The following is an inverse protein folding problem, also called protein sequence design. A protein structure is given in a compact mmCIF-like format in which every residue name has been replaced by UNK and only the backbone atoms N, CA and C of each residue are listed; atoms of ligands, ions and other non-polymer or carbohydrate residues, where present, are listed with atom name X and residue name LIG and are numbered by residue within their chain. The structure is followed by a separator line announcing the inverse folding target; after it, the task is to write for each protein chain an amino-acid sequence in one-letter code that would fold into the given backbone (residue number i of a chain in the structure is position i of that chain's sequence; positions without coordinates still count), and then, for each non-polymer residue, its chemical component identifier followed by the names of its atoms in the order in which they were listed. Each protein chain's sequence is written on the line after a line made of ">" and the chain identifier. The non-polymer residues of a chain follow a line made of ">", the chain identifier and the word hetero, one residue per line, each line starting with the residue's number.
data_IF_472386575530
#
_entry.id   IF_472386575530
#
_cell.length_a   1.000
_cell.length_b   1.000
_cell.length_c   1.000
_cell.angle_alpha   90.00
_cell.angle_beta   90.00
_cell.angle_gamma   90.00
#
_symmetry.space_group_name_H-M   'P 1'
#
loop_
_entity.id
_entity.type
_entity.pdbx_description
1 polymer ?
#
# COMPACT_ATOMS: atom_id res chain seq x y z
N UNK A 1 -10.62 -14.25 11.66
CA UNK A 1 -10.87 -13.09 10.79
C UNK A 1 -12.14 -11.76 11.09
N UNK A 2 -11.29 -10.03 11.18
CA UNK A 2 -12.58 -8.92 11.70
C UNK A 2 -13.04 -8.53 10.01
N UNK A 3 -14.59 -7.72 10.30
CA UNK A 3 -14.95 -7.85 9.40
C UNK A 3 -16.36 -6.64 9.45
N UNK A 4 -16.32 -5.45 8.69
CA UNK A 4 -17.27 -4.88 8.90
C UNK A 4 -18.86 -5.32 9.13
N UNK A 5 -19.76 -4.66 9.95
CA UNK A 5 -21.06 -5.29 10.17
C UNK A 5 -21.71 -5.31 8.72
N UNK A 6 -21.81 -4.00 7.56
CA UNK A 6 -22.36 -4.18 6.25
C UNK A 6 -22.21 -5.41 5.80
N UNK A 7 -21.25 -6.60 5.73
CA UNK A 7 -20.75 -7.87 4.95
C UNK A 7 -21.94 -8.28 5.10
N UNK A 8 -22.20 -8.14 6.90
CA UNK A 8 -22.95 -9.51 7.41
C UNK A 8 -24.77 -9.09 6.69
N UNK A 9 -24.55 -9.71 5.41
CA UNK A 9 -26.15 -9.80 4.73
C UNK A 9 -26.86 -10.79 4.70
N UNK A 10 -28.36 -11.72 4.56
CA UNK A 10 -28.24 -12.55 4.29
C UNK A 10 -27.89 -13.86 4.08
N UNK A 11 -27.62 -15.04 3.80
CA UNK A 11 -27.31 -16.05 4.16
C UNK A 11 -25.59 -16.15 4.14
N UNK A 12 -24.84 -14.63 4.20
CA UNK A 12 -23.68 -15.01 4.13
C UNK A 12 -23.21 -14.45 5.15
N UNK A 13 -23.99 -13.78 6.00
CA UNK A 13 -23.65 -13.33 7.61
C UNK A 13 -23.70 -14.55 8.52
N UNK A 14 -24.28 -15.56 8.92
CA UNK A 14 -24.13 -16.70 9.35
C UNK A 14 -23.37 -17.44 8.91
N UNK A 15 -23.07 -17.69 7.80
CA UNK A 15 -22.15 -18.64 6.70
C UNK A 15 -20.51 -18.06 7.58
N UNK A 16 -20.56 -17.01 7.32
CA UNK A 16 -19.13 -16.09 7.34
C UNK A 16 -18.59 -16.00 9.20
N UNK A 17 -19.97 -16.20 10.22
CA UNK A 17 -19.58 -16.68 11.52
C UNK A 17 -19.06 -17.72 11.99
N UNK A 18 -19.77 -18.35 11.05
CA UNK A 18 -19.30 -20.19 11.28
C UNK A 18 -18.13 -20.53 11.25
N UNK A 19 -17.44 -19.56 9.96
CA UNK A 19 -15.49 -19.01 9.39
C UNK A 19 -14.91 -18.33 10.26
N UNK A 20 -15.27 -17.92 11.65
CA UNK A 20 -14.40 -17.35 12.50
C UNK A 20 -14.40 -15.88 11.89
N UNK A 21 -15.55 -15.25 11.16
CA UNK A 21 -15.38 -13.82 11.04
C UNK A 21 -16.47 -12.91 12.21
N UNK A 22 -15.55 -11.90 12.68
CA UNK A 22 -15.94 -11.12 13.78
C UNK A 22 -16.45 -10.17 12.59
N UNK A 23 -17.62 -9.62 13.48
CA UNK A 23 -18.23 -8.44 12.46
C UNK A 23 -18.26 -7.30 13.69
N UNK A 24 -17.38 -6.07 13.72
CA UNK A 24 -17.05 -4.82 13.84
C UNK A 24 -18.62 -3.55 13.38
N UNK A 25 -19.01 -2.69 14.27
CA UNK A 25 -19.41 -1.89 14.22
C UNK A 25 -18.99 -0.60 13.54
N UNK A 26 -19.16 0.01 12.68
CA UNK A 26 -18.25 0.88 11.96
C UNK A 26 -17.94 2.22 12.86
N UNK A 27 -18.85 2.83 13.91
CA UNK A 27 -18.92 3.61 15.07
C UNK A 27 -19.46 2.95 15.90
N UNK A 28 -17.88 3.32 17.26
CA UNK A 28 -17.86 2.54 18.42
C UNK A 28 -18.40 3.40 19.75
N UNK A 29 -19.21 4.51 19.59
CA UNK A 29 -19.89 5.49 20.28
C UNK A 29 -20.06 5.28 22.05
N UNK A 30 -20.85 3.89 21.93
CA UNK A 30 -21.25 2.74 22.75
C UNK A 30 -20.37 2.26 23.88
N UNK A 31 -20.25 2.66 25.23
CA UNK A 31 -18.91 2.42 26.16
C UNK A 31 -19.53 0.74 26.35
N UNK A 32 -20.74 0.25 26.30
CA UNK A 32 -20.72 -0.90 26.48
C UNK A 32 -19.72 -2.20 25.40
N UNK A 33 -20.47 -1.30 24.43
CA UNK A 33 -19.92 -2.44 23.13
C UNK A 33 -18.82 -2.21 23.20
N UNK A 34 -18.01 -1.55 23.19
CA UNK A 34 -16.58 -1.22 23.55
C UNK A 34 -15.87 -1.89 24.40
N UNK A 35 -16.63 -2.11 25.69
CA UNK A 35 -16.02 -2.81 26.97
C UNK A 35 -16.06 -4.81 26.48
N UNK A 36 -17.28 -4.71 25.96
CA UNK A 36 -17.59 -6.09 25.17
C UNK A 36 -16.90 -6.50 24.38
N UNK A 37 -16.67 -6.00 23.34
CA UNK A 37 -15.55 -6.01 22.51
C UNK A 37 -13.59 -6.07 23.16
N UNK A 38 -13.46 -5.43 23.23
CA UNK A 38 -12.49 -5.81 24.43
C UNK A 38 -12.14 -6.83 25.13
N UNK A 39 -13.51 -7.39 26.05
CA UNK A 39 -13.48 -8.54 26.61
C UNK A 39 -13.37 -9.66 25.90
N UNK A 40 -13.84 -9.72 25.01
CA UNK A 40 -14.12 -10.68 23.29
C UNK A 40 -12.87 -10.81 22.94
N UNK A 41 -11.83 -9.86 22.95
CA UNK A 41 -10.68 -10.26 22.23
C UNK A 41 -9.91 -10.42 23.22
N UNK A 42 -9.70 -10.15 24.44
CA UNK A 42 -9.20 -10.72 25.35
C UNK A 42 -9.49 -12.03 24.94
N UNK A 43 -10.01 -12.54 25.68
CA UNK A 43 -10.96 -14.19 25.50
C UNK A 43 -10.38 -15.04 24.21
N UNK A 44 -10.33 -14.32 23.11
CA UNK A 44 -9.60 -14.89 21.65
C UNK A 44 -7.96 -14.61 22.02
N UNK A 45 -7.36 -13.96 21.90
CA UNK A 45 -6.17 -14.20 22.52
C UNK A 45 -5.80 -15.22 23.49
N UNK A 46 -6.52 -15.15 24.96
CA UNK A 46 -6.17 -16.22 25.71
C UNK A 46 -6.45 -17.69 25.26
N UNK A 47 -7.07 -17.95 23.93
CA UNK A 47 -7.81 -18.94 23.40
C UNK A 47 -6.74 -19.22 22.16
N UNK A 48 -5.44 -18.29 22.34
CA UNK A 48 -4.33 -18.68 21.14
C UNK A 48 -4.84 -18.69 20.02
N UNK A 49 -5.88 -17.96 19.53
CA UNK A 49 -6.84 -17.90 18.22
C UNK A 49 -6.64 -16.95 17.37
N UNK A 50 -6.18 -17.22 15.70
CA UNK A 50 -5.63 -16.26 14.82
C UNK A 50 -6.73 -15.01 14.76
N UNK A 51 -6.14 -13.90 15.01
CA UNK A 51 -7.21 -12.85 14.28
C UNK A 51 -6.29 -12.16 13.50
N UNK A 52 -7.08 -11.86 12.25
CA UNK A 52 -6.59 -10.74 10.87
C UNK A 52 -7.78 -9.88 10.98
N UNK A 53 -6.75 -8.82 9.91
CA UNK A 53 -7.42 -7.42 9.96
C UNK A 53 -6.94 -6.66 8.85
N UNK A 54 -7.25 -5.76 8.59
CA UNK A 54 -6.65 -4.82 7.83
C UNK A 54 -5.87 -3.91 8.87
N UNK A 55 -4.45 -3.69 8.71
CA UNK A 55 -3.99 -2.40 9.89
C UNK A 55 -4.69 -0.97 9.84
N UNK A 56 -4.82 -0.53 8.56
CA UNK A 56 -5.36 0.76 7.63
C UNK A 56 -7.13 1.03 8.86
N UNK A 57 -7.81 -0.50 8.42
CA UNK A 57 -8.94 -0.12 9.22
C UNK A 57 -9.92 -0.24 7.64
N UNK A 58 -9.71 0.31 6.45
CA UNK A 58 -10.19 0.46 5.37
C UNK A 58 -9.20 -0.01 4.13
N UNK A 59 -10.23 -0.19 2.79
CA UNK A 59 -9.60 -0.77 1.43
C UNK A 59 -9.00 0.77 0.86
N UNK A 60 -7.92 1.10 0.91
CA UNK A 60 -6.80 2.00 -0.18
C UNK A 60 -8.05 2.39 -0.87
N UNK A 61 -8.14 4.10 -1.27
CA UNK A 61 -8.77 4.68 -2.16
C UNK A 61 -8.30 5.15 -3.55
N UNK A 62 -6.58 5.64 -3.31
CA UNK A 62 -6.28 6.08 -3.89
C UNK A 62 -4.90 5.76 -4.69
N UNK A 63 -4.85 3.96 -3.81
CA UNK A 63 -3.68 3.22 -3.96
C UNK A 63 -2.67 3.49 -3.04
N UNK A 64 -2.53 4.64 -2.23
CA UNK A 64 -1.75 4.74 -0.70
C UNK A 64 -1.57 3.95 -0.08
N UNK A 65 -1.05 3.34 0.29
CA UNK A 65 -1.55 3.04 1.88
C UNK A 65 -1.58 3.97 3.15
N UNK A 66 -2.43 4.19 3.73
CA UNK A 66 -2.91 4.19 4.92
C UNK A 66 -2.48 4.53 6.48
N UNK A 67 -2.17 5.26 7.11
CA UNK A 67 -1.90 5.21 8.25
C UNK A 67 -2.56 4.18 9.33
N UNK A 68 -1.93 3.26 10.09
CA UNK A 68 -2.33 2.08 10.86
C UNK A 68 -3.20 3.02 11.89
N UNK A 69 -4.43 2.19 12.03
CA UNK A 69 -5.46 2.02 13.04
C UNK A 69 -5.58 2.13 14.64
N UNK A 70 -4.87 1.79 15.22
CA UNK A 70 -4.55 1.11 16.39
C UNK A 70 -5.60 0.56 17.08
N UNK A 71 -6.90 1.27 17.10
CA UNK A 71 -7.77 0.40 17.83
C UNK A 71 -8.18 -0.61 17.95
N UNK A 72 -8.26 -1.60 17.38
CA UNK A 72 -8.27 -3.07 17.22
C UNK A 72 -6.79 -3.64 18.45
N UNK A 73 -5.75 -3.10 18.31
CA UNK A 73 -4.68 -3.59 18.05
C UNK A 73 -4.16 -2.83 19.66
N UNK A 74 -4.46 -1.80 20.21
CA UNK A 74 -4.35 -1.84 21.31
C UNK A 74 -5.29 -2.49 22.16
N UNK A 75 -6.72 -3.50 22.07
CA UNK A 75 -7.22 -4.40 22.57
C UNK A 75 -6.88 -5.97 22.64
N UNK A 76 -5.53 -6.02 21.96
CA UNK A 76 -4.62 -7.05 21.79
C UNK A 76 -3.75 -6.80 22.17
N UNK A 77 -3.03 -5.59 22.42
CA UNK A 77 -1.78 -5.36 23.54
C UNK A 77 -2.52 -5.20 25.00
N UNK A 78 -3.57 -4.28 25.04
CA UNK A 78 -4.01 -4.64 26.77
C UNK A 78 -4.21 -6.20 26.91
N UNK A 79 -4.76 -7.38 26.19
CA UNK A 79 -4.87 -8.47 26.72
C UNK A 79 -3.21 -9.30 26.58
N UNK A 80 -2.78 -8.72 25.76
CA UNK A 80 -0.78 -9.30 26.19
C UNK A 80 -1.00 -8.89 27.74
N UNK A 81 -0.67 -7.70 27.65
CA UNK A 81 -0.24 -6.64 29.01
C UNK A 81 -0.73 -7.53 30.26
N UNK A 82 -2.00 -8.09 30.32
CA UNK A 82 -2.90 -8.51 31.12
C UNK A 82 -2.42 -9.95 31.30
N UNK A 83 -1.22 -10.34 30.76
CA UNK A 83 -0.84 -11.87 30.99
C UNK A 83 -1.72 -13.00 30.43
N UNK A 84 -2.66 -12.73 29.52
CA UNK A 84 -3.31 -13.60 28.52
C UNK A 84 -2.30 -14.21 27.50
N UNK A 85 -1.17 -13.96 27.41
CA UNK A 85 -0.23 -14.36 26.49
C UNK A 85 1.10 -13.88 26.70
N UNK A 86 1.88 -15.07 26.34
CA UNK A 86 3.36 -14.79 26.72
C UNK A 86 4.26 -13.73 25.76
N UNK A 87 3.58 -13.54 24.61
CA UNK A 87 3.90 -13.02 23.40
C UNK A 87 2.51 -13.22 22.21
N UNK A 88 3.01 -11.88 21.45
CA UNK A 88 1.87 -12.07 20.09
C UNK A 88 2.91 -11.81 19.31
N UNK A 89 2.94 -12.37 18.46
CA UNK A 89 3.39 -12.27 16.77
C UNK A 89 2.49 -11.52 15.73
N UNK A 90 2.78 -10.25 15.53
CA UNK A 90 2.36 -9.53 14.19
C UNK A 90 2.72 -10.33 13.05
N UNK A 91 2.00 -10.74 12.45
CA UNK A 91 2.64 -11.40 10.77
C UNK A 91 2.13 -10.09 10.17
N UNK A 92 2.91 -9.71 9.38
CA UNK A 92 2.71 -8.79 8.22
C UNK A 92 2.31 -9.65 7.26
N UNK A 93 1.53 -8.81 6.01
CA UNK A 93 0.90 -9.05 5.13
C UNK A 93 0.39 -8.58 3.68
N UNK A 94 1.21 -8.85 2.96
CA UNK A 94 1.29 -7.78 1.83
C UNK A 94 0.48 -8.73 0.85
N UNK A 95 -0.68 -8.04 0.26
CA UNK A 95 -1.57 -8.27 -0.88
C UNK A 95 -1.87 -7.30 -2.44
N UNK A 96 -1.27 -7.82 -3.47
CA UNK A 96 -1.09 -7.23 -4.20
C UNK A 96 -1.82 -7.64 -5.57
N UNK A 97 -2.35 -6.72 -6.49
CA UNK A 97 -3.31 -7.09 -7.72
C UNK A 97 -1.80 -6.92 -8.96
N UNK A 98 -2.29 -7.71 -9.89
CA UNK A 98 -1.97 -6.77 -10.83
C UNK A 98 -3.18 -5.75 -11.83
N UNK A 99 -4.25 -6.26 -11.65
CA UNK A 99 -5.36 -5.14 -12.11
C UNK A 99 -6.65 -5.53 -11.33
N UNK A 100 -7.67 -4.60 -10.54
CA UNK A 100 -8.02 -4.60 -10.03
C UNK A 100 -9.64 -4.38 -10.45
N UNK A 101 -10.56 -5.43 -10.01
CA UNK A 101 -12.27 -4.87 -10.64
C UNK A 101 -12.79 -3.46 -10.21
N UNK A 102 -12.29 -2.92 -9.06
CA UNK A 102 -13.50 -1.52 -8.66
C UNK A 102 -12.86 -0.25 -8.63
N UNK A 103 -11.66 -0.39 -9.80
CA UNK A 103 -10.91 0.90 -9.61
C UNK A 103 -11.67 1.86 -10.45
N UNK A 104 -12.56 1.76 -11.48
CA UNK A 104 -13.81 2.76 -11.86
C UNK A 104 -14.22 3.18 -10.74
N UNK A 105 -14.80 2.66 -9.40
CA UNK A 105 -15.61 3.15 -8.42
C UNK A 105 -15.00 3.80 -8.03
N UNK A 106 -13.90 3.45 -7.49
CA UNK A 106 -12.87 3.98 -6.87
C UNK A 106 -12.14 5.77 -7.21
N UNK A 107 -12.19 5.69 -9.02
CA UNK A 107 -12.05 6.98 -9.20
C UNK A 107 -13.53 7.38 -9.48
N UNK A 108 -14.54 7.20 -9.31
CA UNK A 108 -16.00 7.73 -9.01
C UNK A 108 -15.91 8.21 -7.70
N UNK A 109 -15.70 7.71 -6.37
CA UNK A 109 -15.35 8.26 -4.99
C UNK A 109 -13.95 9.52 -4.68
N UNK A 110 -13.09 9.22 -5.60
CA UNK A 110 -12.43 10.73 -5.88
C UNK A 110 -12.95 11.57 -6.50
N UNK A 111 -13.79 11.49 -7.81
CA UNK A 111 -14.76 12.77 -8.17
C UNK A 111 -15.30 12.89 -6.93
N UNK A 112 -15.78 12.44 -5.57
CA UNK A 112 -16.80 13.10 -4.89
C UNK A 112 -17.97 11.72 -4.45
N UNK A 113 -18.35 10.69 -5.19
CA UNK A 113 -19.01 10.19 -5.46
C UNK A 113 -19.28 9.25 -3.99
N UNK A 114 -20.48 9.22 -3.71
CA UNK A 114 -20.87 8.39 -1.97
C UNK A 114 -21.14 6.88 -2.82
N UNK A 115 -20.54 6.08 -1.68
CA UNK A 115 -20.39 4.84 -1.28
C UNK A 115 -22.08 4.15 -1.54
N UNK A 116 -22.60 3.23 -2.48
CA UNK A 116 -23.70 2.94 -2.32
C UNK A 116 -23.38 1.32 -1.38
N UNK A 117 -24.35 0.81 -0.98
CA UNK A 117 -24.71 -0.18 0.06
C UNK A 117 -24.09 -1.23 -1.26
N UNK A 118 -23.25 -1.68 -0.53
CA UNK A 118 -23.43 -3.36 -1.94
C UNK A 118 -24.12 -4.21 -1.82
N UNK A 119 -24.87 -4.90 -2.22
CA UNK A 119 -26.35 -6.02 -2.44
C UNK A 119 -25.58 -7.13 -3.03
N UNK A 120 -26.72 -7.92 -3.02
CA UNK A 120 -26.22 -9.62 -3.38
C UNK A 120 -26.42 -9.44 -5.26
N UNK A 121 -27.08 -8.67 -5.79
CA UNK A 121 -26.56 -8.44 -7.00
C UNK A 121 -25.18 -8.07 -7.74
N UNK A 122 -25.08 -7.22 -7.06
CA UNK A 122 -23.60 -6.50 -7.51
C UNK A 122 -22.46 -7.76 -6.98
N UNK A 123 -22.67 -8.55 -5.84
CA UNK A 123 -21.78 -9.73 -5.62
C UNK A 123 -21.55 -10.70 -6.46
N UNK A 124 -23.28 -10.88 -7.10
CA UNK A 124 -23.49 -12.01 -8.51
C UNK A 124 -22.55 -11.66 -9.71
N UNK A 125 -22.87 -10.04 -9.85
CA UNK A 125 -21.82 -9.43 -10.97
C UNK A 125 -20.68 -9.41 -10.98
N UNK A 126 -19.94 -9.37 -9.86
CA UNK A 126 -18.87 -9.24 -9.37
C UNK A 126 -18.01 -10.84 -9.65
N UNK A 127 -18.73 -11.77 -8.87
CA UNK A 127 -18.13 -13.25 -9.08
C UNK A 127 -18.15 -13.59 -11.24
N UNK A 128 -19.09 -13.04 -11.51
CA UNK A 128 -19.73 -13.38 -12.99
C UNK A 128 -18.16 -12.95 -13.85
N UNK A 129 -18.17 -11.44 -13.29
CA UNK A 129 -17.26 -10.67 -14.11
C UNK A 129 -15.49 -10.90 -13.74
N UNK A 130 -15.44 -11.89 -12.89
CA UNK A 130 -14.07 -12.76 -12.62
C UNK A 130 -13.81 -13.43 -13.68
N UNK A 131 -14.93 -14.39 -14.42
CA UNK A 131 -14.52 -15.51 -15.49
C UNK A 131 -14.04 -14.55 -16.47
N UNK A 132 -14.88 -13.76 -16.92
CA UNK A 132 -14.83 -12.65 -18.15
C UNK A 132 -13.67 -11.88 -18.75
N UNK A 133 -12.68 -11.89 -17.86
CA UNK A 133 -11.77 -10.64 -17.99
C UNK A 133 -10.32 -11.42 -17.01
N UNK A 134 -9.10 -11.33 -17.78
CA UNK A 134 -8.20 -11.75 -17.58
C UNK A 134 -7.21 -10.70 -16.33
N UNK A 135 -7.22 -11.14 -15.05
CA UNK A 135 -6.76 -9.88 -14.42
C UNK A 135 -5.50 -9.71 -13.79
N UNK A 136 -4.59 -10.82 -14.44
CA UNK A 136 -3.40 -10.88 -13.37
C UNK A 136 -3.24 -11.89 -13.03
N UNK A 137 -2.36 -11.77 -11.77
CA UNK A 137 -2.47 -12.52 -10.81
C UNK A 137 -2.25 -11.40 -9.33
N UNK A 138 -2.82 -12.56 -8.22
CA UNK A 138 -2.61 -12.17 -6.76
C UNK A 138 -1.40 -12.74 -6.69
N UNK A 139 -0.53 -11.52 -5.84
CA UNK A 139 0.78 -11.55 -4.74
C UNK A 139 0.55 -11.27 -3.81
N UNK A 140 0.73 -12.13 -2.51
CA UNK A 140 0.86 -12.68 -1.23
C UNK A 140 1.82 -12.83 -0.89
N UNK A 141 2.61 -11.85 0.10
CA UNK A 141 4.06 -11.63 0.76
C UNK A 141 3.80 -11.53 2.05
N UNK A 142 4.57 -12.63 2.92
CA UNK A 142 4.88 -12.80 4.49
C UNK A 142 6.25 -12.15 5.01
N UNK A 143 6.59 -10.75 5.24
CA UNK A 143 7.68 -10.52 6.03
C UNK A 143 7.91 -11.66 7.91
N UNK A 144 9.12 -10.84 8.08
CA UNK A 144 9.40 -11.52 9.42
C UNK A 144 8.13 -10.98 10.19
N UNK A 145 7.79 -11.71 11.35
CA UNK A 145 6.79 -11.15 12.16
C UNK A 145 7.41 -10.25 12.98
N UNK A 146 6.62 -8.87 13.76
CA UNK A 146 6.40 -8.20 14.62
C UNK A 146 6.67 -9.02 16.25
N UNK A 147 6.88 -9.14 16.95
CA UNK A 147 7.17 -9.37 18.30
C UNK A 147 6.10 -8.33 19.15
N UNK A 148 5.06 -8.74 19.78
CA UNK A 148 4.47 -7.70 20.93
C UNK A 148 5.48 -7.33 22.29
N UNK A 149 6.30 -8.42 22.66
CA UNK A 149 6.95 -8.50 23.58
C UNK A 149 8.05 -7.57 23.40
N UNK A 150 8.61 -7.69 22.24
CA UNK A 150 10.12 -6.59 21.70
C UNK A 150 9.42 -5.10 22.28
N UNK A 151 8.63 -4.56 21.61
CA UNK A 151 7.75 -2.98 21.56
C UNK A 151 6.97 -3.34 23.35
N UNK A 152 6.67 -3.72 23.62
CA UNK A 152 5.94 -3.71 24.82
C UNK A 152 6.54 -4.40 26.08
N UNK A 153 7.63 -5.01 26.25
CA UNK A 153 8.56 -5.20 27.29
C UNK A 153 7.43 -6.95 28.32
N UNK A 154 7.84 -7.11 29.09
CA UNK A 154 7.16 -8.30 29.71
C UNK A 154 5.48 -8.19 29.96
N UNK A 155 4.58 -8.98 30.20
CA UNK A 155 3.17 -8.84 30.53
C UNK A 155 3.22 -8.92 31.87
N UNK A 156 2.47 -7.51 32.51
CA UNK A 156 2.04 -6.93 33.53
C UNK A 156 3.58 -6.38 33.83
N UNK A 157 4.40 -5.73 33.27
CA UNK A 157 5.72 -4.92 33.65
C UNK A 157 4.95 -3.35 33.43
N UNK A 158 6.64 -2.56 33.26
CA UNK A 158 6.13 -1.10 33.85
C UNK A 158 5.25 -0.51 32.59
N UNK A 159 5.19 -1.24 31.81
CA UNK A 159 4.38 -0.83 30.86
C UNK A 159 2.73 -0.48 30.59
N UNK A 160 2.28 -1.27 31.59
CA UNK A 160 1.51 -1.99 31.81
C UNK A 160 0.60 -0.67 32.97
N UNK A 161 1.53 0.10 33.47
CA UNK A 161 0.99 1.26 34.50
C UNK A 161 1.31 2.51 33.90
N UNK A 162 2.09 2.43 32.70
CA UNK A 162 1.96 4.15 31.69
C UNK A 162 1.21 4.23 30.71
N UNK A 163 0.15 4.67 30.44
CA UNK A 163 -0.72 4.52 29.25
C UNK A 163 0.04 5.21 27.73
N UNK A 164 1.10 6.57 28.65
CA UNK A 164 1.74 7.39 27.60
C UNK A 164 2.73 6.34 26.16
N UNK A 165 3.50 6.12 28.00
CA UNK A 165 4.56 5.06 26.92
C UNK A 165 4.19 3.71 26.62
N UNK A 166 3.31 3.04 26.70
CA UNK A 166 2.47 2.34 25.98
C UNK A 166 1.50 2.34 25.25
N UNK A 167 0.88 3.56 24.65
CA UNK A 167 0.56 4.54 23.67
C UNK A 167 2.01 4.61 22.06
N UNK A 168 2.72 5.08 23.21
CA UNK A 168 3.99 5.28 22.07
C UNK A 168 4.72 4.03 21.55
N UNK A 169 4.69 3.10 22.36
CA UNK A 169 5.36 1.79 21.96
C UNK A 169 4.10 0.96 20.84
N UNK A 170 2.46 1.18 21.40
CA UNK A 170 2.07 0.79 20.12
C UNK A 170 2.33 1.65 19.16
N UNK A 171 2.58 2.83 18.73
CA UNK A 171 2.26 3.35 17.60
C UNK A 171 3.93 3.16 16.45
N UNK A 172 4.75 2.47 17.43
CA UNK A 172 6.06 2.31 16.73
C UNK A 172 5.94 0.96 16.81
N UNK A 173 5.72 -0.09 16.98
CA UNK A 173 5.38 -1.31 16.26
C UNK A 173 4.05 -1.36 15.23
N UNK A 174 3.36 -0.49 15.49
CA UNK A 174 2.07 -0.55 14.42
C UNK A 174 2.53 0.29 13.13
N UNK A 175 3.88 0.92 13.34
CA UNK A 175 3.97 1.88 12.33
C UNK A 175 5.45 0.80 11.57
N UNK A 176 6.06 -0.16 12.13
CA UNK A 176 7.41 -0.67 12.08
C UNK A 176 6.19 -2.27 10.71
N UNK A 177 4.83 -3.01 11.62
CA UNK A 177 3.75 -3.68 10.95
C UNK A 177 4.19 -2.72 10.01
N UNK A 178 3.72 -2.33 9.64
CA UNK A 178 2.73 -1.36 8.08
C UNK A 178 4.28 -1.03 6.89
N UNK A 179 5.63 -1.02 7.83
CA UNK A 179 6.56 -0.56 6.74
C UNK A 179 7.47 -1.85 6.75
N UNK A 180 7.00 -2.74 7.53
CA UNK A 180 7.29 -4.29 6.44
C UNK A 180 6.39 -4.35 5.56
N UNK A 181 5.13 -4.24 5.71
CA UNK A 181 4.20 -4.84 4.66
C UNK A 181 4.55 -3.68 3.15
N UNK A 182 4.72 -2.77 3.41
CA UNK A 182 5.26 -1.60 2.40
C UNK A 182 6.64 -1.93 2.07
N UNK A 183 7.84 -2.45 2.75
CA UNK A 183 9.30 -3.04 2.23
C UNK A 183 8.67 -4.33 1.24
N UNK A 184 7.81 -5.46 1.35
CA UNK A 184 7.70 -6.54 0.68
C UNK A 184 6.81 -6.22 -0.42
N UNK A 185 6.06 -5.24 -0.80
CA UNK A 185 5.05 -4.94 -1.48
C UNK A 185 5.56 -4.73 -2.90
N UNK A 186 5.26 -5.08 -3.57
CA UNK A 186 5.85 -5.94 -4.96
C UNK A 186 5.49 -4.80 -6.41
N UNK A 187 6.20 -4.00 -6.45
CA UNK A 187 5.72 -3.25 -8.26
C UNK A 187 5.50 -4.21 -9.36
N UNK A 188 4.37 -4.15 -9.99
CA UNK A 188 3.53 -4.23 -10.65
C UNK A 188 3.69 -3.41 -12.38
N UNK A 189 3.65 -4.38 -13.58
CA UNK A 189 3.67 -3.81 -14.42
C UNK A 189 2.35 -2.83 -14.97
N UNK A 190 1.23 -2.82 -14.32
CA UNK A 190 0.26 -2.17 -14.55
C UNK A 190 0.25 -1.02 -13.92
N UNK A 191 0.68 -0.46 -12.80
CA UNK A 191 1.51 0.30 -12.21
C UNK A 191 2.85 1.11 -13.05
N UNK A 192 3.90 0.57 -13.58
CA UNK A 192 4.92 1.00 -14.55
C UNK A 192 4.55 1.20 -15.12
N UNK A 193 3.77 0.70 -16.11
CA UNK A 193 3.12 1.59 -17.36
C UNK A 193 2.32 2.62 -16.74
N UNK A 194 1.28 2.92 -16.13
CA UNK A 194 0.26 3.84 -15.36
C UNK A 194 1.32 4.93 -15.10
N UNK A 195 2.66 4.62 -14.66
CA UNK A 195 3.05 6.05 -13.81
C UNK A 195 3.35 6.77 -14.88
N UNK A 196 4.59 5.86 -15.86
CA UNK A 196 5.09 6.81 -17.57
C UNK A 196 3.95 7.05 -18.03
N UNK A 197 3.12 6.90 -18.46
CA UNK A 197 1.97 7.71 -19.52
C UNK A 197 1.83 8.51 -18.60
N UNK A 198 1.59 8.37 -17.67
CA UNK A 198 0.94 9.74 -16.91
C UNK A 198 1.62 10.80 -17.02
N UNK A 199 3.70 10.41 -16.69
CA UNK A 199 4.36 11.41 -16.83
C UNK A 199 4.50 12.56 -18.04
N UNK A 200 3.83 11.34 -19.87
CA UNK A 200 3.59 12.01 -20.69
C UNK A 200 2.73 13.23 -20.95
N UNK A 201 1.54 13.06 -19.92
CA UNK A 201 0.81 14.73 -19.90
C UNK A 201 -0.26 14.67 -20.98
N UNK A 202 -0.57 13.42 -21.43
CA UNK A 202 -1.78 12.82 -22.40
C UNK A 202 -1.06 13.07 -23.75
N UNK A 203 0.31 13.24 -24.01
CA UNK A 203 0.79 12.64 -25.27
C UNK A 203 1.17 10.78 -25.38
N UNK A 204 0.54 10.44 -26.37
CA UNK A 204 0.59 8.99 -27.16
C UNK A 204 2.31 8.77 -27.78
N UNK A 205 2.40 7.72 -26.89
CA UNK A 205 3.96 6.89 -27.21
C UNK A 205 3.71 5.90 -27.87
N UNK A 206 4.60 5.53 -28.71
CA UNK A 206 5.08 4.26 -29.48
C UNK A 206 5.43 3.07 -28.55
N UNK A 207 5.70 2.14 -28.56
CA UNK A 207 5.94 0.91 -28.28
C UNK A 207 7.27 1.06 -27.79
N UNK A 208 8.40 1.54 -28.85
CA UNK A 208 9.75 1.50 -28.27
C UNK A 208 10.33 2.25 -27.69
N UNK A 209 9.29 3.73 -27.55
CA UNK A 209 9.52 4.70 -26.55
C UNK A 209 9.13 4.07 -24.55
N UNK A 210 8.10 3.56 -25.12
CA UNK A 210 7.93 3.08 -23.48
C UNK A 210 8.58 1.85 -23.38
N UNK A 211 8.97 1.11 -24.02
CA UNK A 211 9.68 -0.08 -23.65
C UNK A 211 11.44 0.87 -23.49
N UNK A 212 11.90 1.52 -23.76
CA UNK A 212 13.01 2.12 -23.51
C UNK A 212 13.12 3.11 -22.73
N UNK A 213 12.16 3.85 -22.22
CA UNK A 213 11.77 4.84 -20.97
C UNK A 213 11.61 3.78 -19.68
N UNK A 214 10.90 2.63 -19.95
CA UNK A 214 10.57 1.77 -19.07
C UNK A 214 12.09 0.86 -17.97
N UNK A 215 13.34 0.81 -19.26
CA UNK A 215 14.25 -0.10 -19.11
C UNK A 215 14.88 0.80 -17.67
N UNK A 216 15.38 2.04 -17.57
CA UNK A 216 15.41 2.48 -16.43
C UNK A 216 14.73 2.76 -15.11
N UNK A 217 13.62 2.83 -14.84
CA UNK A 217 13.00 1.83 -13.93
C UNK A 217 13.10 0.85 -13.33
N UNK A 218 13.09 0.06 -14.42
CA UNK A 218 13.46 -1.32 -14.27
C UNK A 218 14.61 -1.34 -13.53
N UNK A 219 15.62 -0.80 -14.18
CA UNK A 219 17.08 -1.12 -13.75
C UNK A 219 17.21 -0.30 -12.22
N UNK A 220 16.86 0.63 -11.80
CA UNK A 220 17.13 1.55 -10.56
C UNK A 220 15.90 0.33 -9.70
N UNK A 221 14.59 -0.20 -10.02
CA UNK A 221 14.01 -1.34 -8.81
C UNK A 221 14.75 -2.62 -8.84
N UNK A 222 15.62 -2.57 -9.76
CA UNK A 222 16.36 -3.87 -9.80
C UNK A 222 17.82 -3.65 -8.49
N UNK A 223 18.66 -2.17 -8.86
CA UNK A 223 19.24 -1.99 -7.86
C UNK A 223 18.97 -1.78 -6.75
N UNK A 224 17.98 -1.01 -6.20
CA UNK A 224 17.08 -1.10 -5.11
C UNK A 224 16.87 -2.26 -4.34
N UNK A 225 16.80 -3.28 -5.21
CA UNK A 225 16.17 -4.97 -4.73
C UNK A 225 14.41 -4.80 -4.30
N UNK A 226 13.73 -3.99 -5.03
CA UNK A 226 12.74 -3.53 -4.85
C UNK A 226 11.72 -4.96 -5.34
N UNK A 227 10.94 -5.61 -4.27
CA UNK A 227 10.19 -6.37 -5.17
C UNK A 227 9.43 -5.97 -6.23
N UNK A 228 9.65 -6.75 -7.38
CA UNK A 228 9.04 -6.87 -8.44
C UNK A 228 8.15 -8.34 -8.72
N UNK A 229 7.15 -7.94 -9.55
CA UNK A 229 6.59 -9.26 -10.02
C UNK A 229 7.10 -9.73 -11.24
N UNK A 230 6.20 -11.21 -11.49
CA UNK A 230 6.88 -11.40 -13.10
C UNK A 230 6.34 -10.38 -14.42
N UNK A 231 4.88 -9.80 -14.03
CA UNK A 231 3.98 -9.03 -14.95
C UNK A 231 5.65 -7.91 -15.12
N UNK A 232 6.24 -6.79 -14.22
CA UNK A 232 7.33 -5.98 -13.64
C UNK A 232 8.28 -6.76 -14.76
N UNK A 233 8.75 -7.63 -15.08
CA UNK A 233 10.11 -8.35 -15.26
C UNK A 233 9.53 -8.30 -16.92
N UNK A 234 8.62 -8.58 -17.06
CA UNK A 234 8.46 -8.93 -18.70
C UNK A 234 8.25 -7.73 -19.36
N UNK A 235 8.66 -6.84 -18.80
CA UNK A 235 8.80 -5.20 -19.32
C UNK A 235 10.35 -4.97 -19.99
N UNK A 236 11.21 -5.98 -19.15
CA UNK A 236 12.54 -5.78 -20.06
C UNK A 236 12.60 -6.43 -21.35
N UNK A 237 11.22 -6.56 -22.54
CA UNK A 237 11.24 -7.17 -23.50
C UNK A 237 10.40 -5.91 -24.25
N UNK A 238 10.31 -5.61 -25.76
CA UNK A 238 9.40 -5.27 -26.42
C UNK A 238 8.00 -5.72 -26.26
N UNK A 239 7.93 -7.53 -26.84
CA UNK A 239 6.83 -7.87 -26.28
C UNK A 239 6.20 -8.17 -24.83
N UNK A 240 6.92 -8.07 -24.35
CA UNK A 240 6.20 -8.14 -22.56
C UNK A 240 5.66 -6.72 -22.65
N UNK A 241 5.88 -5.30 -22.73
CA UNK A 241 5.67 -4.23 -22.89
C UNK A 241 4.11 -4.16 -23.68
N UNK A 242 4.27 -4.51 -24.53
CA UNK A 242 3.23 -5.04 -25.89
C UNK A 242 1.98 -5.62 -24.59
N UNK A 243 2.10 -6.98 -24.69
CA UNK A 243 1.00 -7.61 -23.83
C UNK A 243 0.62 -7.04 -22.91
N UNK A 244 1.41 -5.94 -21.93
CA UNK A 244 0.97 -5.45 -20.90
C UNK A 244 -0.22 -4.04 -21.35
N UNK A 245 0.34 -3.57 -22.32
CA UNK A 245 -0.69 -2.20 -23.20
C UNK A 245 -1.90 -3.00 -23.73
N UNK A 246 -1.58 -4.31 -24.09
CA UNK A 246 -3.27 -5.06 -24.75
C UNK A 246 -3.80 -5.00 -24.09
N UNK A 247 -3.16 -5.66 -22.66
CA UNK A 247 -4.31 -5.92 -21.31
C UNK A 247 -4.58 -5.17 -20.91
N UNK A 248 -4.06 -4.02 -20.72
CA UNK A 248 -5.00 -2.41 -20.33
C UNK A 248 -5.43 -1.57 -21.13
N UNK A 249 -5.29 -2.08 -22.59
CA UNK A 249 -6.25 -1.57 -23.22
C UNK A 249 -7.80 -1.70 -23.43
N UNK A 250 -7.82 -3.42 -23.09
CA UNK A 250 -8.70 -3.81 -23.24
C UNK A 250 -9.18 -3.98 -21.76
N UNK A 251 -9.15 -3.17 -20.88
CA UNK A 251 -9.13 -3.10 -19.45
C UNK A 251 -9.27 -1.91 -18.75
N UNK A 252 -9.23 -0.91 -19.28
CA UNK A 252 -8.93 0.59 -19.09
C UNK A 252 -7.31 0.34 -18.07
N UNK A 253 -6.71 1.59 -17.48
CA UNK A 253 -6.98 2.95 -18.16
C UNK A 253 -6.38 3.73 -19.34
N UNK A 254 -5.66 2.58 -20.04
CA UNK A 254 -5.02 2.55 -21.05
C UNK A 254 -5.77 2.73 -22.67
N UNK A 255 -5.53 4.02 -23.51
CA UNK A 255 -5.96 4.40 -24.44
C UNK A 255 -4.97 3.97 -26.18
N UNK A 256 -5.43 2.74 -26.35
CA UNK A 256 -4.65 2.51 -27.80
C UNK A 256 -4.96 2.94 -29.09
N UNK A 257 -4.10 3.90 -29.98
CA UNK A 257 -4.37 4.33 -30.49
C UNK A 257 -4.03 4.08 -32.11
N UNK A 258 -4.54 3.37 -32.93
CA UNK A 258 -3.99 2.34 -34.27
C UNK A 258 -4.20 2.94 -35.42
N UNK A 259 -4.67 3.97 -35.60
CA UNK A 259 -5.28 4.99 -36.96
C UNK A 259 -3.75 5.27 -37.70
N UNK A 260 -2.97 5.32 -36.53
CA UNK A 260 -1.34 5.98 -37.51
C UNK A 260 -0.56 4.80 -38.11
N UNK A 261 0.58 5.39 -38.54
CA UNK A 261 1.42 4.78 -39.36
C UNK A 261 1.63 3.60 -38.30
N UNK A 262 2.16 3.48 -36.74
CA UNK A 262 2.09 2.52 -35.72
C UNK A 262 1.28 3.00 -34.65
N UNK A 263 0.50 1.88 -33.99
CA UNK A 263 -0.19 2.14 -32.92
C UNK A 263 0.59 2.98 -31.84
N UNK A 264 0.04 3.74 -30.86
CA UNK A 264 0.33 4.49 -30.06
C UNK A 264 -0.13 4.30 -28.68
N UNK A 265 0.28 4.29 -27.76
CA UNK A 265 -0.37 4.15 -26.49
C UNK A 265 -0.50 5.68 -25.64
N UNK A 266 -2.23 5.86 -25.11
CA UNK A 266 -2.12 7.20 -24.18
C UNK A 266 -2.88 6.69 -22.66
N UNK A 267 -3.07 7.52 -21.62
CA UNK A 267 -3.93 7.87 -20.56
C UNK A 267 -5.14 8.79 -21.09
N UNK A 268 -6.54 8.68 -21.36
CA UNK A 268 -7.27 9.58 -21.64
C UNK A 268 -7.52 10.63 -20.23
N UNK A 269 -7.89 12.11 -20.96
CA UNK A 269 -8.51 12.22 -19.53
C UNK A 269 -9.87 12.02 -18.62
N UNK A 270 -10.42 11.06 -18.66
CA UNK A 270 -11.42 10.17 -18.12
C UNK A 270 -10.63 9.15 -17.22
N UNK A 271 -9.54 8.83 -17.67
CA UNK A 271 -8.84 7.82 -17.26
C UNK A 271 -8.11 8.15 -16.34
N UNK A 272 -7.55 8.87 -15.90
CA UNK A 272 -6.17 9.85 -15.40
C UNK A 272 -6.48 8.91 -13.75
N UNK A 273 -7.55 9.10 -13.12
CA UNK A 273 -7.88 8.87 -12.15
C UNK A 273 -7.66 7.45 -11.42
N UNK A 274 -8.07 6.32 -12.75
CA UNK A 274 -7.68 4.88 -12.39
C UNK A 274 -6.16 4.80 -12.39
N UNK A 275 -5.84 5.54 -13.63
CA UNK A 275 -4.28 5.13 -13.88
C UNK A 275 -3.64 6.05 -12.81
N UNK A 276 -3.95 6.78 -12.15
CA UNK A 276 -2.93 7.77 -10.89
C UNK A 276 -3.64 6.61 -9.70
N UNK A 277 -4.23 6.06 -9.31
CA UNK A 277 -4.74 4.61 -8.29
C UNK A 277 -3.58 3.53 -8.30
N UNK A 278 -3.20 3.03 -9.38
CA UNK A 278 -2.07 2.08 -9.83
C UNK A 278 -0.41 3.08 -10.00
N UNK A 279 -0.69 4.05 -10.56
CA UNK A 279 0.45 4.80 -10.50
C UNK A 279 0.69 4.75 -8.75
N UNK A 280 0.13 5.25 -7.44
CA UNK A 280 0.31 5.45 -6.36
C UNK A 280 0.48 4.35 -5.88
N UNK A 281 0.33 2.97 -6.28
CA UNK A 281 0.78 1.80 -5.71
C UNK A 281 2.83 1.46 -5.22
N UNK A 282 3.17 2.01 -6.40
CA UNK A 282 4.63 2.18 -6.35
C UNK A 282 5.26 3.56 -6.36
N UNK A 283 4.66 4.68 -5.46
CA UNK A 283 5.59 5.87 -4.83
C UNK A 283 6.19 6.07 -4.43
N UNK A 284 6.31 5.09 -3.25
CA UNK A 284 6.86 4.81 -2.47
C UNK A 284 8.17 3.92 -2.70
N UNK A 285 8.58 2.98 -3.80
CA UNK A 285 9.61 2.51 -4.39
C UNK A 285 10.53 3.96 -4.94
N UNK A 286 9.96 5.19 -5.84
CA UNK A 286 10.59 5.86 -5.97
C UNK A 286 10.96 7.36 -5.07
N UNK A 287 10.16 6.79 -4.02
CA UNK A 287 10.10 8.48 -3.05
C UNK A 287 11.86 8.57 -2.59
N UNK A 288 12.51 7.94 -2.26
CA UNK A 288 13.42 8.25 -2.14
C UNK A 288 14.71 9.11 -3.34
N UNK A 289 14.72 8.54 -4.21
CA UNK A 289 15.34 8.87 -5.89
C UNK A 289 14.77 10.59 -5.81
N UNK A 290 13.37 10.51 -6.09
CA UNK A 290 12.43 11.52 -6.29
C UNK A 290 12.99 12.53 -5.28
N UNK A 291 13.39 12.11 -4.04
CA UNK A 291 13.86 13.34 -2.95
C UNK A 291 14.65 13.97 -3.44
N UNK A 292 15.73 13.17 -3.54
CA UNK A 292 17.30 13.02 -4.25
C UNK A 292 17.28 14.24 -5.48
N UNK A 293 16.62 13.91 -6.19
CA UNK A 293 16.41 14.72 -7.01
C UNK A 293 15.67 15.98 -7.16
N UNK A 294 15.42 16.50 -6.54
CA UNK A 294 14.48 17.46 -6.09
C UNK A 294 15.63 18.57 -5.42
N UNK A 295 16.17 17.68 -4.60
CA UNK A 295 17.13 18.42 -3.29
C UNK A 295 18.72 18.73 -4.44
N UNK A 296 19.12 17.94 -5.45
CA UNK A 296 20.03 18.25 -6.04
C UNK A 296 19.56 19.32 -7.32
N UNK A 297 18.11 19.32 -7.96
CA UNK A 297 18.01 20.87 -8.86
C UNK A 297 17.50 21.72 -7.33
N UNK A 298 17.72 21.72 -6.85
CA UNK A 298 17.49 22.74 -5.47
C UNK A 298 19.05 23.13 -5.63
N UNK A 299 20.09 22.11 -5.01
CA UNK A 299 21.30 22.92 -4.46
C UNK A 299 22.04 23.61 -5.62
N UNK A 300 21.81 23.30 -7.31
CA UNK A 300 22.44 23.45 -8.74
C UNK A 300 21.80 25.05 -8.25
N UNK A 301 21.14 25.64 -7.95
CA UNK A 301 20.47 26.45 -7.92
C UNK A 301 20.92 27.88 -6.88
N UNK A 302 21.47 27.14 -6.27
CA UNK A 302 22.09 28.02 -5.17
C UNK A 302 23.26 28.49 -5.49
N UNK A 303 23.89 29.67 -4.58
CA UNK A 303 25.08 29.90 -4.61
C UNK A 303 26.05 30.01 -3.43
N UNK A 304 25.23 29.14 -2.02
CA UNK A 304 25.83 29.31 -0.92
C UNK A 304 26.87 27.68 -1.15
N UNK A 305 26.76 27.18 -0.13
CA UNK A 305 27.22 26.14 -0.16
C UNK A 305 26.29 25.06 0.11
N UNK A 306 26.35 24.22 -1.31
CA UNK A 306 25.65 23.45 -2.40
C UNK A 306 25.17 21.94 -1.97
N UNK A 307 26.56 21.58 -0.71
CA UNK A 307 26.67 20.41 0.23
C UNK A 307 25.36 20.65 1.42
N UNK A 308 25.58 21.11 2.11
CA UNK A 308 24.40 21.93 2.92
C UNK A 308 23.35 22.06 2.36
N UNK A 309 23.04 23.20 1.36
CA UNK A 309 21.77 22.99 0.72
C UNK A 309 20.60 22.20 0.17
N UNK A 310 21.56 20.75 -0.37
CA UNK A 310 21.16 19.21 -0.50
C UNK A 310 20.62 19.22 0.61
N UNK A 311 21.54 19.04 2.11
CA UNK A 311 21.34 17.70 3.04
C UNK A 311 20.00 18.70 3.66
N UNK A 312 19.99 20.15 4.05
CA UNK A 312 18.93 20.59 4.43
C UNK A 312 17.35 20.42 3.49
N UNK A 313 17.28 20.93 2.07
CA UNK A 313 16.12 20.59 0.81
C UNK A 313 16.10 18.61 1.35
N UNK A 314 16.40 17.71 1.70
CA UNK A 314 16.47 16.00 1.63
C UNK A 314 15.65 16.40 3.25
N UNK A 315 16.12 16.98 4.40
CA UNK A 315 15.46 16.82 5.39
C UNK A 315 14.23 17.48 5.37
N UNK A 316 14.20 18.72 4.60
CA UNK A 316 12.96 19.43 4.51
C UNK A 316 11.81 18.73 3.73
N UNK A 317 12.21 17.91 3.13
CA UNK A 317 11.31 17.37 1.88
C UNK A 317 11.10 15.87 2.76
N UNK A 318 11.68 15.21 3.45
CA UNK A 318 11.28 14.04 4.22
C UNK A 318 10.12 14.76 5.33
N UNK A 319 10.44 15.53 5.93
CA UNK A 319 9.72 16.01 7.34
C UNK A 319 8.07 16.62 6.50
N UNK A 320 8.27 17.00 5.41
CA UNK A 320 6.58 17.66 4.87
C UNK A 320 6.54 16.16 4.54
N UNK A 321 7.20 15.13 4.11
CA UNK A 321 6.45 13.95 3.34
C UNK A 321 5.78 12.61 4.31
N UNK A 322 6.30 13.06 5.76
CA UNK A 322 6.35 11.84 7.14
C UNK A 322 4.91 11.43 7.08
N UNK A 323 4.29 12.55 6.68
CA UNK A 323 2.60 12.21 6.98
C UNK A 323 2.07 11.90 6.08
N UNK A 324 2.57 11.41 4.95
CA UNK A 324 2.12 10.95 3.68
C UNK A 324 2.53 9.46 3.23
N UNK A 325 4.04 9.49 3.80
CA UNK A 325 4.81 8.06 3.62
C UNK A 325 5.48 7.54 4.69
N UNK A 326 6.26 6.50 4.59
CA UNK A 326 6.27 5.73 5.67
C UNK A 326 7.93 6.14 5.54
N UNK A 327 9.49 6.45 6.42
CA UNK A 327 10.30 6.56 6.43
C UNK A 327 11.04 5.67 7.61
N UNK A 328 12.37 5.48 6.93
CA UNK A 328 13.37 4.93 8.22
C UNK A 328 13.20 6.14 9.27
N UNK A 329 13.84 5.64 9.98
CA UNK A 329 14.54 6.61 11.10
C UNK A 329 15.75 7.52 10.55
N UNK A 330 16.20 8.77 11.24
CA UNK A 330 16.64 9.89 10.39
C UNK A 330 18.20 9.17 10.40
N UNK A 331 18.47 8.75 11.05
CA UNK A 331 19.90 8.34 10.75
C UNK A 331 19.89 7.16 9.30
N UNK A 332 19.20 6.39 9.61
CA UNK A 332 19.21 5.23 8.37
C UNK A 332 18.69 6.14 7.07
N UNK A 333 17.53 6.89 6.88
CA UNK A 333 17.43 7.69 6.11
C UNK A 333 18.19 7.79 5.29
N UNK A 334 19.09 8.95 6.19
CA UNK A 334 20.53 9.72 5.35
C UNK A 334 21.41 8.61 5.07
N UNK A 335 21.75 7.96 4.96
CA UNK A 335 22.50 6.04 4.68
C UNK A 335 21.48 5.62 3.48
N UNK A 336 20.51 6.00 3.27
CA UNK A 336 20.25 5.62 2.28
C UNK A 336 20.32 6.42 0.90
N UNK A 337 20.22 7.83 1.48
CA UNK A 337 19.99 8.84 0.64
C UNK A 337 21.78 9.15 0.13
N UNK A 338 22.79 8.68 0.85
CA UNK A 338 23.98 8.30 0.88
C UNK A 338 24.34 7.35 0.06
N UNK A 339 23.50 6.31 -0.05
CA UNK A 339 23.23 4.99 -1.14
C UNK A 339 22.85 5.20 -2.15
N UNK A 340 21.80 5.69 -2.48
CA UNK A 340 21.19 6.84 -3.64
C UNK A 340 22.39 7.73 -4.80
N UNK A 341 23.22 8.49 -3.72
CA UNK A 341 23.96 9.14 -4.32
C UNK A 341 25.04 8.65 -5.43
N UNK A 342 25.68 7.24 -4.06
CA UNK A 342 26.51 6.92 -5.20
C UNK A 342 26.45 6.03 -6.42
N UNK A 343 24.89 6.22 -6.42
CA UNK A 343 24.77 5.71 -8.10
C UNK A 343 24.57 6.82 -9.22
N UNK A 344 24.55 7.81 -8.71
CA UNK A 344 24.78 9.04 -9.31
C UNK A 344 26.20 9.18 -10.04
N UNK A 345 27.02 8.93 -11.41
CA UNK A 345 28.03 8.95 -11.56
C UNK A 345 28.69 10.15 -11.47
N UNK A 346 29.80 10.61 -11.21
CA UNK A 346 30.56 11.35 -11.02
C UNK A 346 30.55 12.55 -12.09
#
# INVERSE_FOLDING_TARGET
>A
TFAGINLSFGFMGPLMRHSGVIFIRRKLDDPLYKYVLRQFISYIVEKRFNLSWSIEGTRSRTGKMLPPKLGLLAYVADAYLDGRSDDILLQPVSISFDQLHETAEYAAYARGGEKTPEGLSWMYNFIKAQGERNYGKIYVRFPEAVSMREYLGEPHGAMAGDDAAKRLALQKMAFEVAWRILRVTPVNATALVSALLLTARGVALTLDQLHHTLQDSLDYLERKQTPMTNSALRLRTADGVRAALDALSNGHPITCVDGGREPVWRIAPEDEHEAAFYRNTLIDAFLETSIVELALAYAGRVESDRLEAFWSQVMRLRDLLKFDFYFADSAAFREHVAEEMSWYDR
#
